data_IF_201186013598
#
_entry.id   IF_201186013598
#
_cell.length_a   1.000
_cell.length_b   1.000
_cell.length_c   1.000
_cell.angle_alpha   90.00
_cell.angle_beta   90.00
_cell.angle_gamma   90.00
#
_symmetry.space_group_name_H-M   'P 1'
#
loop_
_entity.id
_entity.type
_entity.pdbx_description
1 polymer ?
#
# COMPACT_ATOMS: atom_id res chain seq x y z
N UNK A 1 62.27 -2.22 8.45
CA UNK A 1 62.10 -1.13 7.07
C UNK A 1 61.17 -1.76 6.16
N UNK A 2 61.40 -2.92 5.54
CA UNK A 2 60.26 -3.06 4.58
C UNK A 2 58.99 -3.53 5.28
N UNK A 3 58.71 -3.97 6.78
CA UNK A 3 57.26 -4.18 6.74
C UNK A 3 56.32 -2.41 7.06
N UNK A 4 57.17 -1.85 7.94
CA UNK A 4 57.09 -0.36 8.10
C UNK A 4 56.60 0.57 6.52
N UNK A 5 56.69 0.53 5.58
CA UNK A 5 56.72 0.29 4.35
C UNK A 5 55.45 0.06 3.63
N UNK A 6 55.04 -1.22 4.27
CA UNK A 6 53.69 -2.06 3.78
C UNK A 6 52.74 -1.65 4.46
N UNK A 7 52.81 -1.10 5.77
CA UNK A 7 51.85 -1.07 6.09
C UNK A 7 51.40 0.65 6.08
N UNK A 8 52.20 1.84 5.57
CA UNK A 8 52.27 2.97 5.23
C UNK A 8 51.22 2.71 3.87
N UNK A 9 51.47 1.94 3.10
CA UNK A 9 50.98 2.08 1.77
C UNK A 9 49.49 1.46 1.96
N UNK A 10 49.51 0.10 2.94
CA UNK A 10 47.92 0.00 3.08
C UNK A 10 47.26 1.02 3.80
N UNK A 11 47.65 1.27 4.88
CA UNK A 11 46.97 3.05 5.14
C UNK A 11 46.69 3.93 4.57
N UNK A 12 47.61 4.36 3.38
CA UNK A 12 46.92 4.82 2.37
C UNK A 12 45.96 4.38 1.63
N UNK A 13 45.69 3.13 1.14
CA UNK A 13 44.84 2.63 0.60
C UNK A 13 43.27 2.91 1.41
N UNK A 14 43.15 2.28 2.48
CA UNK A 14 41.96 2.30 3.47
C UNK A 14 41.73 3.77 3.39
N UNK A 15 42.52 5.17 3.51
CA UNK A 15 42.32 6.38 3.79
C UNK A 15 41.23 6.53 2.90
N UNK A 16 41.94 6.36 1.48
CA UNK A 16 41.36 6.53 -0.23
C UNK A 16 39.79 5.89 -0.18
N UNK A 17 39.93 5.08 0.21
CA UNK A 17 38.63 3.76 0.47
C UNK A 17 37.43 4.18 1.02
N UNK A 18 38.06 4.66 2.64
CA UNK A 18 37.36 5.51 3.18
C UNK A 18 36.96 6.80 2.90
N UNK A 19 37.41 7.80 2.07
CA UNK A 19 37.09 8.56 1.78
C UNK A 19 36.17 8.70 0.55
N UNK A 20 36.36 7.47 -0.11
CA UNK A 20 35.68 7.64 -1.34
C UNK A 20 33.99 6.80 -0.34
N UNK A 21 33.76 6.03 0.38
CA UNK A 21 32.64 5.64 1.12
C UNK A 21 31.82 6.72 1.48
N UNK A 22 32.80 7.60 2.00
CA UNK A 22 32.49 8.98 3.65
C UNK A 22 31.66 9.84 2.32
N UNK A 23 31.41 9.74 1.00
CA UNK A 23 30.99 10.58 -0.05
C UNK A 23 29.50 9.84 -0.37
N UNK A 24 29.94 8.53 -0.64
CA UNK A 24 28.80 7.55 -1.24
C UNK A 24 27.61 7.21 0.17
N UNK A 25 28.13 6.60 1.22
CA UNK A 25 27.38 6.61 2.15
C UNK A 25 25.87 7.66 3.00
N UNK A 26 26.34 8.55 2.61
CA UNK A 26 25.95 9.68 2.56
C UNK A 26 24.43 10.11 1.98
N UNK A 27 24.33 9.08 0.61
CA UNK A 27 23.83 9.46 -0.88
C UNK A 27 22.91 8.08 -0.18
N UNK A 28 23.14 6.81 -0.15
CA UNK A 28 22.66 6.31 -0.16
C UNK A 28 21.72 6.06 1.12
N UNK A 29 21.68 6.99 2.26
CA UNK A 29 20.61 7.05 3.52
C UNK A 29 20.41 8.08 3.15
N UNK A 30 20.45 9.02 2.04
CA UNK A 30 19.32 10.08 2.10
C UNK A 30 18.51 9.66 0.93
N UNK A 31 18.78 8.57 0.07
CA UNK A 31 17.91 7.86 -0.55
C UNK A 31 16.88 7.06 0.01
N UNK A 32 17.19 6.26 0.91
CA UNK A 32 16.29 5.81 1.85
C UNK A 32 15.38 6.50 2.75
N UNK A 33 15.90 7.92 3.53
CA UNK A 33 15.20 8.50 4.20
C UNK A 33 14.33 9.36 3.34
N UNK A 34 14.43 9.70 1.94
CA UNK A 34 13.34 10.16 1.04
C UNK A 34 12.20 9.40 0.70
N UNK A 35 12.35 8.13 0.75
CA UNK A 35 12.11 7.03 0.27
C UNK A 35 10.64 6.66 1.74
N UNK A 36 11.04 7.26 2.37
CA UNK A 36 10.42 6.95 4.10
C UNK A 36 9.73 7.77 3.90
N UNK A 37 9.97 9.32 3.35
CA UNK A 37 9.06 10.58 3.53
C UNK A 37 8.62 10.24 2.64
N UNK A 38 8.41 9.79 1.57
CA UNK A 38 7.25 9.51 0.31
C UNK A 38 6.38 8.18 0.92
N UNK A 39 7.29 7.44 1.30
CA UNK A 39 6.14 6.27 2.16
C UNK A 39 5.79 6.65 2.86
N UNK A 40 5.21 7.68 3.88
CA UNK A 40 4.70 8.09 4.80
C UNK A 40 3.18 9.10 3.95
N UNK A 41 4.00 9.70 2.99
CA UNK A 41 3.28 10.77 2.40
C UNK A 41 2.04 10.21 1.50
N UNK A 42 2.64 8.81 1.11
CA UNK A 42 1.25 8.27 0.64
C UNK A 42 0.65 7.22 1.66
N UNK A 43 0.94 6.79 2.58
CA UNK A 43 0.67 5.81 3.86
C UNK A 43 -0.07 5.87 4.55
N UNK A 44 -0.67 7.74 4.77
CA UNK A 44 -2.25 8.47 5.34
C UNK A 44 -2.96 8.43 4.40
N UNK A 45 -2.98 8.89 2.78
CA UNK A 45 -3.73 9.12 2.12
C UNK A 45 -4.67 7.28 2.10
N UNK A 46 -3.57 6.56 1.67
CA UNK A 46 -3.78 5.21 1.35
C UNK A 46 -5.05 4.50 2.82
N UNK A 47 -4.72 4.92 3.71
CA UNK A 47 -4.95 4.05 5.10
C UNK A 47 -6.76 4.79 5.54
N UNK A 48 -6.83 6.02 4.69
CA UNK A 48 -8.01 6.54 5.09
C UNK A 48 -9.00 6.08 3.60
N UNK A 49 -8.22 6.10 2.42
CA UNK A 49 -9.07 5.18 1.56
C UNK A 49 -9.66 4.09 1.81
N UNK A 50 -8.61 3.30 2.54
CA UNK A 50 -8.95 2.05 3.17
C UNK A 50 -9.88 2.11 4.47
N UNK A 51 -10.09 2.45 5.43
CA UNK A 51 -10.90 3.07 6.17
C UNK A 51 -12.05 3.45 5.70
N UNK A 52 -12.31 4.34 4.57
CA UNK A 52 -13.41 4.74 3.53
C UNK A 52 -13.94 3.36 3.25
N UNK A 53 -13.18 2.68 2.68
CA UNK A 53 -13.61 1.60 1.70
C UNK A 53 -14.37 0.10 2.61
N UNK A 54 -13.93 0.21 4.02
CA UNK A 54 -14.35 -0.84 4.78
C UNK A 54 -15.67 -0.22 5.30
N UNK A 55 -15.77 0.56 5.86
CA UNK A 55 -17.21 1.81 6.27
C UNK A 55 -18.11 1.44 5.07
N UNK A 56 -17.64 1.38 3.92
CA UNK A 56 -18.60 1.31 3.13
C UNK A 56 -19.56 -0.37 2.54
N UNK A 57 -18.27 -1.04 3.04
CA UNK A 57 -19.02 -2.31 2.99
C UNK A 57 -19.71 -3.04 3.88
N UNK A 58 -19.41 -2.27 5.34
CA UNK A 58 -20.42 -2.52 6.65
C UNK A 58 -21.93 -1.81 6.29
N UNK A 59 -22.15 -0.57 5.33
CA UNK A 59 -23.41 -0.06 5.07
C UNK A 59 -23.75 -1.26 3.94
N UNK A 60 -22.88 -1.73 3.38
CA UNK A 60 -23.22 -2.82 2.48
C UNK A 60 -23.95 -3.92 2.55
N UNK A 61 -23.46 -4.74 4.05
CA UNK A 61 -24.14 -5.25 4.59
C UNK A 61 -25.28 -5.22 4.96
N UNK A 62 -25.39 -3.90 5.84
CA UNK A 62 -27.06 -3.59 6.38
C UNK A 62 -28.24 -3.66 5.38
N UNK A 63 -27.94 -3.21 4.01
CA UNK A 63 -28.06 -2.59 3.00
C UNK A 63 -28.67 -4.62 2.67
N UNK A 64 -27.80 -5.75 2.50
CA UNK A 64 -28.50 -6.75 2.21
C UNK A 64 -28.73 -7.57 3.70
N UNK A 65 -28.77 -7.29 4.73
CA UNK A 65 -29.93 -7.99 5.77
C UNK A 65 -31.17 -7.19 5.62
N UNK A 66 -31.33 -6.23 5.03
CA UNK A 66 -32.50 -5.01 4.80
C UNK A 66 -33.32 -5.56 3.53
N UNK A 67 -32.68 -6.36 2.87
CA UNK A 67 -33.20 -7.43 1.61
C UNK A 67 -32.87 -5.98 0.19
N UNK A 68 -32.74 -5.31 0.83
CA UNK A 68 -32.04 -4.07 -0.26
C UNK A 68 -31.01 -4.75 -1.33
N UNK A 69 -30.65 -5.56 -1.51
CA UNK A 69 -29.76 -6.13 -2.66
C UNK A 69 -29.37 -5.14 -3.54
N UNK A 70 -30.28 -4.17 -4.34
CA UNK A 70 -30.20 -3.43 -5.29
C UNK A 70 -28.98 -1.97 -4.78
N UNK A 71 -29.40 -1.82 -3.42
CA UNK A 71 -28.81 -0.22 -2.91
C UNK A 71 -27.69 -1.43 -2.78
N UNK A 72 -27.07 -2.24 -2.37
CA UNK A 72 -25.80 -2.57 -1.81
C UNK A 72 -24.75 -3.11 -2.94
N UNK A 73 -25.70 -3.20 -4.60
CA UNK A 73 -24.54 -3.57 -5.18
C UNK A 73 -24.03 -2.36 -5.83
N UNK A 74 -25.34 -0.88 -6.03
CA UNK A 74 -24.50 0.32 -6.43
C UNK A 74 -23.38 1.02 -5.43
N UNK A 75 -23.62 0.80 -3.95
CA UNK A 75 -22.75 1.42 -3.03
C UNK A 75 -21.70 0.32 -2.79
N UNK A 76 -21.09 -0.40 -3.29
CA UNK A 76 -20.26 -1.60 -3.16
C UNK A 76 -19.20 -1.25 -4.30
N UNK A 77 -19.80 -1.09 -5.53
CA UNK A 77 -19.32 -1.19 -7.47
C UNK A 77 -18.61 -0.62 -6.81
N UNK A 78 -18.13 1.12 -6.44
CA UNK A 78 -17.23 2.13 -6.52
C UNK A 78 -15.55 1.75 -5.55
N UNK A 79 -16.22 1.33 -4.33
CA UNK A 79 -15.20 1.00 -3.12
C UNK A 79 -14.46 -0.14 -3.78
N UNK A 80 -15.21 -1.19 -4.32
CA UNK A 80 -14.26 -2.27 -5.52
C UNK A 80 -13.38 -2.16 -6.14
N UNK A 81 -13.86 -1.14 -7.16
CA UNK A 81 -12.94 -0.76 -8.42
C UNK A 81 -11.99 0.65 -7.75
N UNK A 82 -12.11 1.24 -6.75
CA UNK A 82 -10.71 1.75 -6.09
C UNK A 82 -10.26 1.16 -5.25
N UNK A 83 -10.24 0.05 -4.52
CA UNK A 83 -10.01 -1.15 -3.69
C UNK A 83 -8.87 -1.53 -4.97
N UNK A 84 -9.63 -2.29 -6.11
CA UNK A 84 -8.69 -3.14 -6.87
C UNK A 84 -7.43 -2.48 -7.81
N UNK A 85 -7.81 -0.91 -7.90
CA UNK A 85 -6.99 -0.27 -8.27
C UNK A 85 -5.70 0.05 -7.61
N UNK A 86 -6.29 0.81 -6.24
CA UNK A 86 -5.40 1.70 -5.88
C UNK A 86 -4.82 0.88 -4.01
N UNK A 87 -5.80 0.00 -3.57
CA UNK A 87 -5.22 -0.47 -2.14
C UNK A 87 -5.08 -1.98 -2.55
N UNK A 88 -5.60 -2.52 -2.50
CA UNK A 88 -5.65 -4.08 -2.86
C UNK A 88 -6.25 -4.99 -4.05
N UNK A 89 -5.35 -5.03 -5.00
CA UNK A 89 -5.90 -6.48 -5.96
C UNK A 89 -6.91 -7.16 -5.38
N UNK A 90 -6.77 -8.03 -4.32
CA UNK A 90 -6.91 -9.38 -3.73
C UNK A 90 -8.70 -8.86 -3.07
N UNK A 91 -8.29 -7.70 -2.23
CA UNK A 91 -9.44 -7.26 -1.62
C UNK A 91 -10.65 -6.93 -2.27
N UNK A 92 -10.00 -6.44 -3.79
CA UNK A 92 -10.89 -5.05 -5.11
C UNK A 92 -11.75 -6.64 -5.30
N UNK A 93 -11.21 -8.15 -5.49
CA UNK A 93 -11.04 -8.75 -6.49
C UNK A 93 -12.43 -9.37 -5.69
N UNK A 94 -12.33 -10.02 -4.20
CA UNK A 94 -13.22 -10.63 -3.26
C UNK A 94 -14.59 -9.61 -3.35
N UNK A 95 -14.73 -8.16 -3.11
CA UNK A 95 -15.76 -7.45 -3.39
C UNK A 95 -16.23 -7.82 -4.24
N UNK A 96 -15.60 -7.71 -5.40
CA UNK A 96 -16.19 -7.95 -6.77
C UNK A 96 -17.27 -9.21 -6.74
N UNK A 97 -16.44 -10.38 -6.31
CA UNK A 97 -17.16 -11.88 -6.16
C UNK A 97 -17.81 -11.84 -5.05
N UNK A 98 -18.29 -10.89 -4.14
CA UNK A 98 -19.44 -10.73 -3.83
C UNK A 98 -20.85 -9.99 -4.32
N UNK A 99 -20.40 -9.09 -5.38
CA UNK A 99 -21.27 -7.88 -6.00
C UNK A 99 -21.90 -9.12 -6.94
N UNK A 100 -21.22 -9.86 -7.90
CA UNK A 100 -21.61 -10.89 -8.57
C UNK A 100 -23.01 -12.06 -7.85
N UNK A 101 -22.17 -12.43 -6.95
CA UNK A 101 -23.45 -13.35 -6.11
C UNK A 101 -24.23 -12.42 -5.46
N UNK A 102 -24.52 -11.06 -5.43
CA UNK A 102 -25.72 -10.57 -4.90
C UNK A 102 -26.51 -10.78 -5.62
N UNK A 103 -27.96 -10.95 -5.50
CA UNK A 103 -29.30 -11.15 -6.29
C UNK A 103 -29.17 -9.35 -6.92
N UNK A 104 -29.87 -9.34 -7.89
CA UNK A 104 -30.21 -7.85 -8.60
C UNK A 104 -31.49 -7.44 -8.61
N UNK A 105 -32.23 -8.28 -7.71
CA UNK A 105 -33.72 -7.84 -7.38
C UNK A 105 -34.00 -7.86 -5.24
N UNK A 106 -34.71 -6.94 -5.46
CA UNK A 106 -35.02 -6.59 -3.76
C UNK A 106 -35.88 -8.23 -3.54
N UNK A 107 -35.76 -8.68 -2.30
CA UNK A 107 -36.82 -9.77 -2.13
C UNK A 107 -37.94 -9.39 -1.78
N UNK A 108 -38.70 -7.90 -1.04
CA UNK A 108 -39.50 -7.45 -0.87
C UNK A 108 -40.56 -7.18 -2.23
N UNK A 109 -40.47 -7.58 -3.35
CA UNK A 109 -41.24 -7.82 -4.85
C UNK A 109 -42.18 -8.85 -4.87
N UNK A 110 -42.55 -10.07 -3.94
CA UNK A 110 -43.40 -10.69 -3.52
C UNK A 110 -44.48 -10.24 -2.61
N UNK A 111 -45.52 -9.48 -2.77
CA UNK A 111 -46.67 -9.97 -2.89
C UNK A 111 -47.19 -9.52 -0.70
#
# INVERSE_FOLDING_TARGET
MVVIMADVEMARTLIKVGGILSVIEPFVIAVLLLLTVIGILFAIPFAILGYWIYKRTEECTEFIENGEYKKAKDKLLIPAIIALILTSRVGGILMLLGLILLPSKDLTSTS
#
